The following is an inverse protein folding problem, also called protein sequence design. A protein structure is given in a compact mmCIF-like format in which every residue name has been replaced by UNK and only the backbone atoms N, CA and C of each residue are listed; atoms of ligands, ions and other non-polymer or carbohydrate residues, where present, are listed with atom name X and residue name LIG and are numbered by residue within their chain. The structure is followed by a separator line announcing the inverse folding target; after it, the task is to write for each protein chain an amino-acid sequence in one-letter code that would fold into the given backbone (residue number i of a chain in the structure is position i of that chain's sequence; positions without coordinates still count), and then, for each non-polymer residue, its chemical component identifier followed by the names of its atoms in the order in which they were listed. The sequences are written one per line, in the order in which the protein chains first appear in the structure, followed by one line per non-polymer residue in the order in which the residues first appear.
data_IF_228170986958
#
_entry.id   IF_228170986958
#
_cell.length_a   1.000
_cell.length_b   1.000
_cell.length_c   1.000
_cell.angle_alpha   90.00
_cell.angle_beta   90.00
_cell.angle_gamma   90.00
#
_symmetry.space_group_name_H-M   'P 1'
#
loop_
_entity.id
_entity.type
_entity.pdbx_description
1 polymer ?
#
# COMPACT_ATOMS: atom_id res chain seq x y z
N UNK A 1 7.30 -26.04 -9.82
CA UNK A 1 6.69 -25.32 -11.50
C UNK A 1 6.55 -23.75 -10.94
N UNK A 2 6.80 -23.19 -10.12
CA UNK A 2 6.62 -21.35 -9.99
C UNK A 2 7.69 -20.76 -10.77
N UNK A 3 8.50 -21.09 -10.97
CA UNK A 3 9.88 -20.47 -11.76
C UNK A 3 9.79 -20.34 -13.55
N UNK A 4 8.65 -20.97 -14.11
CA UNK A 4 8.76 -21.30 -15.61
C UNK A 4 7.53 -21.47 -16.11
N UNK A 5 7.17 -20.92 -17.08
CA UNK A 5 6.41 -21.28 -18.44
C UNK A 5 5.95 -22.77 -18.75
N UNK A 6 4.92 -23.37 -18.56
CA UNK A 6 5.06 -24.77 -18.60
C UNK A 6 3.55 -25.10 -19.54
N UNK A 7 3.63 -25.39 -20.71
CA UNK A 7 2.64 -26.20 -21.66
C UNK A 7 2.24 -27.49 -20.85
N UNK A 8 0.74 -28.10 -20.90
CA UNK A 8 0.31 -29.21 -20.53
C UNK A 8 0.27 -29.84 -21.70
N UNK A 9 1.04 -30.76 -21.87
CA UNK A 9 0.87 -32.04 -23.01
C UNK A 9 -0.50 -33.07 -22.65
N UNK A 10 -0.79 -33.56 -21.49
CA UNK A 10 -1.64 -34.38 -21.35
C UNK A 10 -1.75 -34.60 -19.50
N UNK A 11 -3.47 -34.34 -19.63
CA UNK A 11 -4.47 -34.92 -18.81
C UNK A 11 -4.69 -36.35 -18.35
N UNK A 12 -3.76 -37.16 -17.22
CA UNK A 12 -4.45 -38.30 -16.94
C UNK A 12 -4.99 -38.48 -15.90
N UNK A 13 -6.23 -38.42 -15.85
CA UNK A 13 -7.65 -38.38 -14.69
C UNK A 13 -7.30 -39.48 -14.12
N UNK A 14 -7.22 -40.99 -14.62
CA UNK A 14 -7.55 -42.13 -13.96
C UNK A 14 -5.76 -42.49 -12.58
N UNK A 15 -5.12 -41.69 -13.34
CA UNK A 15 -4.19 -41.84 -12.23
C UNK A 15 -3.49 -40.12 -11.63
N UNK A 16 -4.68 -39.30 -11.68
CA UNK A 16 -4.19 -37.64 -11.62
C UNK A 16 -3.23 -37.35 -11.34
N UNK A 17 -2.09 -37.54 -12.58
CA UNK A 17 -1.05 -36.80 -13.17
C UNK A 17 -1.48 -35.34 -14.29
N UNK A 18 -0.62 -34.62 -14.47
CA UNK A 18 -0.68 -34.02 -15.48
C UNK A 18 1.29 -33.85 -16.26
N UNK A 19 0.84 -34.29 -17.73
CA UNK A 19 2.23 -33.97 -18.14
C UNK A 19 2.59 -32.83 -18.38
N UNK A 20 3.83 -31.98 -18.47
CA UNK A 20 3.65 -30.52 -19.12
C UNK A 20 5.07 -30.56 -19.43
N UNK A 21 5.34 -29.67 -20.44
CA UNK A 21 6.67 -29.36 -21.31
C UNK A 21 7.26 -27.93 -21.16
N UNK A 22 8.17 -27.56 -20.35
CA UNK A 22 8.76 -26.59 -20.38
C UNK A 22 8.23 -25.10 -21.95
N UNK A 23 7.64 -24.30 -21.59
CA UNK A 23 7.22 -23.28 -22.55
C UNK A 23 8.27 -22.38 -22.38
N UNK A 24 8.87 -21.67 -23.92
CA UNK A 24 9.76 -20.86 -24.32
C UNK A 24 8.51 -19.28 -24.56
N UNK A 25 7.27 -19.85 -24.85
CA UNK A 25 6.47 -18.70 -25.20
C UNK A 25 5.32 -18.34 -24.76
N UNK A 26 4.99 -17.60 -24.60
CA UNK A 26 3.97 -17.38 -23.01
C UNK A 26 4.18 -16.39 -22.45
N UNK A 27 3.54 -15.43 -21.67
CA UNK A 27 3.80 -14.69 -20.39
C UNK A 27 3.73 -15.64 -19.04
N UNK A 28 5.21 -15.55 -18.21
CA UNK A 28 4.63 -16.47 -16.85
C UNK A 28 3.15 -15.83 -16.29
N UNK A 29 2.85 -16.49 -15.43
CA UNK A 29 1.56 -16.13 -14.60
C UNK A 29 2.11 -15.37 -13.62
N UNK A 30 1.73 -14.14 -13.42
CA UNK A 30 1.96 -13.45 -11.96
C UNK A 30 1.05 -14.00 -10.69
N UNK A 31 1.52 -14.36 -10.20
CA UNK A 31 0.47 -14.51 -8.92
C UNK A 31 0.96 -13.21 -8.37
N UNK A 32 0.05 -12.49 -8.03
CA UNK A 32 0.21 -11.53 -7.65
C UNK A 32 -0.69 -11.66 -6.04
N UNK A 33 0.00 -12.12 -5.11
CA UNK A 33 -0.39 -11.79 -4.03
C UNK A 33 -0.59 -10.78 -3.10
N UNK A 34 -1.44 -11.15 -2.49
CA UNK A 34 -2.00 -9.91 -1.63
C UNK A 34 -0.69 -9.56 -0.65
N UNK A 35 0.00 -8.70 -0.97
CA UNK A 35 0.89 -7.91 0.01
C UNK A 35 0.07 -7.79 1.25
N UNK A 36 0.89 -8.65 1.88
CA UNK A 36 0.64 -8.91 3.58
C UNK A 36 0.28 -7.48 4.59
N UNK A 37 -1.03 -7.97 5.06
CA UNK A 37 -0.84 -6.74 6.00
C UNK A 37 -0.49 -6.51 7.18
N UNK A 38 0.32 -5.37 7.56
CA UNK A 38 1.04 -5.63 8.77
C UNK A 38 0.74 -4.96 9.75
N UNK A 39 0.76 -4.94 10.78
CA UNK A 39 0.16 -4.70 11.90
C UNK A 39 0.53 -3.69 12.39
N UNK A 40 0.07 -2.56 13.68
CA UNK A 40 0.38 -1.63 14.10
C UNK A 40 1.81 -2.07 15.07
N UNK A 41 1.55 -3.36 15.70
CA UNK A 41 2.49 -4.16 16.53
C UNK A 41 3.66 -4.20 15.93
N UNK A 42 3.67 -4.93 14.44
CA UNK A 42 4.70 -5.38 14.08
C UNK A 42 5.64 -3.83 13.54
N UNK A 43 4.55 -3.03 12.90
CA UNK A 43 5.57 -1.82 12.66
C UNK A 43 5.95 -1.11 13.77
N UNK A 44 5.57 -1.07 15.02
CA UNK A 44 6.21 -0.21 16.54
C UNK A 44 7.44 -1.45 16.76
N UNK A 45 7.17 -2.42 16.45
CA UNK A 45 8.75 -3.22 16.78
C UNK A 45 9.94 -3.28 15.80
N UNK A 46 9.38 -2.92 14.78
CA UNK A 46 10.02 -2.67 13.58
C UNK A 46 10.95 -1.02 14.03
N UNK A 47 10.13 0.21 14.16
CA UNK A 47 10.39 1.58 14.51
C UNK A 47 11.20 1.46 15.82
N UNK A 48 11.25 0.81 16.59
CA UNK A 48 12.02 0.38 17.95
C UNK A 48 13.52 -0.04 17.74
N UNK A 49 13.15 -1.51 16.69
CA UNK A 49 14.71 -1.95 16.20
C UNK A 49 15.27 -0.69 15.44
N UNK A 50 14.99 0.06 14.98
CA UNK A 50 15.66 1.05 13.97
C UNK A 50 16.16 1.96 14.35
N UNK A 51 15.61 2.72 15.31
CA UNK A 51 15.96 3.95 16.31
C UNK A 51 16.52 3.63 17.62
N UNK A 52 16.13 2.08 18.13
CA UNK A 52 17.09 1.77 19.50
C UNK A 52 18.48 1.61 19.21
N UNK A 53 19.57 2.42 18.76
CA UNK A 53 21.08 2.01 18.40
C UNK A 53 21.59 1.06 19.70
N UNK A 54 20.64 1.07 20.95
CA UNK A 54 21.52 0.20 21.97
C UNK A 54 21.15 -1.81 22.10
N UNK A 55 19.86 -1.64 21.52
CA UNK A 55 20.22 -3.02 21.23
C UNK A 55 20.29 -3.86 19.84
N UNK A 56 21.57 -2.45 18.87
CA UNK A 56 21.78 -3.12 18.10
C UNK A 56 23.18 -4.01 17.84
N UNK A 57 23.84 -3.84 19.47
CA UNK A 57 24.67 -4.73 19.54
C UNK A 57 24.37 -6.18 19.15
N UNK A 58 23.40 -6.88 19.83
CA UNK A 58 22.98 -7.91 19.19
C UNK A 58 22.76 -8.60 18.55
N UNK A 59 22.79 -7.86 17.34
CA UNK A 59 22.68 -8.00 15.46
C UNK A 59 24.21 -8.07 14.89
N UNK A 60 24.22 -9.08 13.78
CA UNK A 60 25.87 -8.86 12.97
C UNK A 60 26.37 -7.79 12.43
N UNK A 61 27.58 -7.22 12.01
CA UNK A 61 27.85 -6.03 11.83
C UNK A 61 26.98 -5.88 10.50
N UNK A 62 26.93 -6.71 9.59
CA UNK A 62 26.31 -6.58 8.36
C UNK A 62 24.67 -5.65 8.35
N UNK A 63 24.20 -6.13 10.08
CA UNK A 63 23.10 -6.22 9.79
C UNK A 63 22.73 -4.59 10.56
N UNK A 64 24.02 -4.14 11.25
CA UNK A 64 23.76 -2.80 11.89
C UNK A 64 24.88 -1.90 11.23
N UNK A 65 24.91 -2.18 10.01
CA UNK A 65 25.37 -1.17 9.09
C UNK A 65 24.04 -1.06 8.01
N UNK A 66 23.46 -1.97 7.77
CA UNK A 66 21.96 -2.00 7.25
C UNK A 66 21.22 -0.72 8.14
N UNK A 67 20.90 -1.05 9.34
CA UNK A 67 20.16 -0.20 9.72
C UNK A 67 20.63 1.07 10.51
N UNK A 68 22.06 1.27 10.18
CA UNK A 68 22.22 2.63 10.51
C UNK A 68 21.78 3.09 9.32
N UNK A 69 22.65 3.17 7.86
CA UNK A 69 22.50 3.20 6.39
C UNK A 69 20.48 3.83 6.66
N UNK A 70 19.68 2.90 6.85
CA UNK A 70 18.20 2.95 6.84
C UNK A 70 18.15 4.35 7.90
N UNK A 71 18.51 4.41 9.38
CA UNK A 71 17.91 5.21 10.02
C UNK A 71 18.19 7.03 9.72
N UNK A 72 19.56 6.83 9.40
CA UNK A 72 20.26 8.03 8.59
C UNK A 72 19.33 8.71 7.76
N UNK A 73 18.89 7.83 6.46
CA UNK A 73 18.19 8.15 5.59
C UNK A 73 16.71 8.89 6.03
N UNK A 74 16.35 8.45 7.53
CA UNK A 74 14.73 8.54 7.80
C UNK A 74 14.67 10.09 8.42
N UNK A 75 13.88 11.14 7.75
CA UNK A 75 14.38 12.53 8.84
C UNK A 75 12.77 12.64 8.90
N UNK A 76 12.92 12.81 10.64
CA UNK A 76 11.47 13.00 11.10
C UNK A 76 11.09 14.51 11.33
N UNK A 77 10.19 14.72 10.31
CA UNK A 77 8.97 15.74 10.46
C UNK A 77 8.08 16.13 11.22
N UNK A 78 8.77 17.15 11.91
CA UNK A 78 8.43 16.87 14.02
C UNK A 78 7.04 17.31 13.69
N UNK A 79 6.07 18.26 12.14
CA UNK A 79 5.26 18.92 12.43
C UNK A 79 3.93 17.54 11.88
N UNK A 80 4.41 16.82 11.31
CA UNK A 80 3.47 15.74 10.69
C UNK A 80 3.53 14.62 11.18
N UNK A 81 4.92 13.98 11.73
CA UNK A 81 5.60 12.59 12.61
C UNK A 81 5.40 11.31 11.64
N UNK A 82 6.11 11.89 10.52
CA UNK A 82 6.23 11.05 8.85
C UNK A 82 7.95 10.78 9.27
N UNK A 83 8.22 9.79 8.71
CA UNK A 83 9.75 10.28 8.33
C UNK A 83 9.60 9.92 7.13
N UNK A 84 10.58 10.99 6.67
CA UNK A 84 10.64 11.10 4.82
C UNK A 84 11.78 10.25 4.59
N UNK A 85 11.96 8.94 3.78
CA UNK A 85 13.14 8.61 2.95
C UNK A 85 13.93 9.45 2.11
N UNK A 86 15.15 9.89 2.22
CA UNK A 86 15.58 11.11 1.26
C UNK A 86 16.27 10.40 0.17
N UNK A 87 16.24 8.99 0.61
CA UNK A 87 16.67 8.28 -0.85
C UNK A 87 15.26 7.85 -2.20
N UNK A 88 14.20 7.42 -1.64
CA UNK A 88 13.15 6.72 -1.82
C UNK A 88 11.80 8.28 -1.54
N UNK A 89 11.93 9.14 -1.26
CA UNK A 89 10.82 10.06 -1.15
C UNK A 89 9.68 9.60 -0.11
N UNK A 90 9.90 8.31 0.15
CA UNK A 90 8.72 7.38 0.90
C UNK A 90 8.21 7.92 2.29
N UNK A 91 6.90 8.48 2.30
CA UNK A 91 6.23 8.46 3.74
C UNK A 91 6.25 7.18 4.71
N UNK A 92 6.89 7.53 5.17
CA UNK A 92 7.33 6.16 6.82
C UNK A 92 6.34 6.50 7.98
N UNK A 93 5.49 6.24 7.87
CA UNK A 93 4.15 6.36 9.29
C UNK A 93 4.91 5.08 10.11
N UNK A 94 5.20 4.08 10.10
CA UNK A 94 5.04 3.22 11.31
C UNK A 94 4.07 2.74 11.71
N UNK A 95 2.80 2.94 10.89
CA UNK A 95 1.68 2.44 11.30
C UNK A 95 1.09 1.17 10.62
N UNK A 96 -0.07 0.56 10.77
CA UNK A 96 -0.70 -0.64 10.17
C UNK A 96 -0.47 -0.13 8.56
N UNK A 97 -0.19 -1.10 7.84
CA UNK A 97 -0.68 -0.99 6.48
C UNK A 97 -1.92 -0.68 5.74
N UNK A 98 -3.17 -0.58 6.74
CA UNK A 98 -4.28 -0.07 6.86
C UNK A 98 -4.27 1.49 6.94
N UNK A 99 -3.86 1.77 7.78
CA UNK A 99 -3.74 3.41 8.28
C UNK A 99 -2.90 3.77 7.39
N UNK A 100 -1.81 3.35 6.97
CA UNK A 100 -0.85 3.81 5.46
C UNK A 100 -1.64 4.18 4.04
N UNK A 101 -2.55 3.19 3.62
CA UNK A 101 -3.62 3.29 2.75
C UNK A 101 -4.56 4.05 2.93
N UNK A 102 -5.50 4.19 4.06
CA UNK A 102 -6.02 5.14 4.40
C UNK A 102 -5.69 7.17 4.15
N UNK A 103 -4.61 7.02 4.82
CA UNK A 103 -3.74 8.26 4.94
C UNK A 103 -3.55 8.35 3.39
N UNK A 104 -2.80 7.31 2.69
CA UNK A 104 -2.56 7.64 1.57
C UNK A 104 -3.81 8.72 0.60
N UNK A 105 -4.87 7.65 0.32
CA UNK A 105 -5.99 7.94 -0.08
C UNK A 105 -6.87 9.36 0.16
N UNK A 106 -6.22 9.94 1.68
CA UNK A 106 -6.88 11.22 2.13
C UNK A 106 -5.78 12.22 1.42
N UNK A 107 -4.41 12.09 1.25
CA UNK A 107 -3.68 12.61 1.16
C UNK A 107 -4.12 13.07 -0.72
N UNK A 108 -4.29 12.10 -1.42
CA UNK A 108 -4.94 11.99 -2.89
C UNK A 108 -6.35 13.19 -2.67
N UNK A 109 -7.00 12.97 -2.16
CA UNK A 109 -8.15 13.58 -1.91
C UNK A 109 -7.87 15.23 -1.58
N UNK A 110 -7.58 15.22 -0.91
CA UNK A 110 -6.86 16.82 -0.98
C UNK A 110 -5.59 17.38 -1.57
N UNK A 111 -4.95 16.84 -2.00
CA UNK A 111 -3.99 17.28 -3.26
C UNK A 111 -4.47 17.09 -4.14
N UNK A 112 -6.00 16.78 -4.58
CA UNK A 112 -6.48 16.98 -6.10
C UNK A 112 -5.44 16.25 -7.13
N UNK A 113 -5.03 15.46 -6.82
CA UNK A 113 -3.57 14.53 -7.52
C UNK A 113 -4.49 14.30 -8.64
N UNK A 114 -4.74 14.38 -10.33
CA UNK A 114 -5.55 13.68 -11.45
C UNK A 114 -4.64 13.04 -11.69
N UNK A 115 -3.37 12.26 -11.34
CA UNK A 115 -2.75 10.88 -12.10
C UNK A 115 -2.45 10.16 -10.73
N UNK A 116 -3.13 9.32 -10.39
CA UNK A 116 -2.79 8.36 -8.70
C UNK A 116 -2.21 7.21 -9.24
N UNK A 117 -2.03 7.13 -10.74
CA UNK A 117 -1.30 5.90 -11.43
C UNK A 117 0.54 6.08 -10.84
N UNK A 118 0.75 7.06 -11.58
CA UNK A 118 2.15 7.28 -11.12
C UNK A 118 2.71 7.08 -9.86
N UNK A 119 1.88 7.30 -8.97
CA UNK A 119 2.46 7.86 -7.17
C UNK A 119 2.61 5.77 -6.90
N UNK A 120 2.79 4.85 -7.67
CA UNK A 120 2.74 3.58 -7.47
C UNK A 120 3.22 3.09 -6.24
N UNK A 121 4.32 3.90 -5.80
CA UNK A 121 5.68 4.13 -4.90
C UNK A 121 6.07 5.20 -4.24
N UNK A 122 5.84 6.50 -4.55
CA UNK A 122 6.08 7.80 -3.77
C UNK A 122 5.49 9.13 -3.92
N UNK A 123 5.09 9.28 -3.14
CA UNK A 123 4.40 11.04 -3.26
C UNK A 123 5.70 12.09 -3.54
N UNK A 124 6.27 11.91 -4.54
CA UNK A 124 7.23 12.76 -5.23
C UNK A 124 6.65 14.09 -4.94
N UNK A 125 5.93 14.78 -3.84
CA UNK A 125 5.80 16.32 -3.42
C UNK A 125 6.57 17.48 -2.39
N UNK A 126 6.96 18.11 -2.73
CA UNK A 126 7.57 18.82 -2.06
C UNK A 126 7.23 18.86 -0.78
N UNK A 127 7.96 18.71 0.38
CA UNK A 127 7.83 18.33 1.66
C UNK A 127 6.46 19.51 2.33
N UNK A 128 6.57 20.10 1.42
CA UNK A 128 5.35 21.47 2.55
C UNK A 128 3.93 21.53 1.73
N UNK A 129 4.06 20.56 0.83
CA UNK A 129 2.47 20.19 -0.15
C UNK A 129 2.20 19.26 1.06
N UNK A 130 3.07 18.13 1.35
CA UNK A 130 1.88 16.69 2.06
C UNK A 130 1.83 17.45 2.96
N UNK A 131 2.78 18.75 4.19
CA UNK A 131 2.12 19.37 5.74
C UNK A 131 1.28 19.82 5.72
N UNK A 132 0.81 20.82 4.09
CA UNK A 132 -0.24 21.57 3.82
C UNK A 132 -1.60 20.53 3.81
N UNK A 133 -1.82 19.09 2.69
CA UNK A 133 -2.56 18.51 2.67
C UNK A 133 -2.99 17.55 4.24
N UNK A 134 -1.86 17.39 5.14
CA UNK A 134 -2.19 16.46 6.68
C UNK A 134 -2.79 17.89 7.39
N UNK A 135 -2.67 18.78 7.23
CA UNK A 135 -3.11 20.01 7.87
C UNK A 135 -4.47 20.43 7.53
N UNK A 136 -4.60 20.28 6.33
CA UNK A 136 -6.19 20.49 6.05
C UNK A 136 -6.76 19.09 6.30
N UNK A 137 -6.17 18.05 6.20
CA UNK A 137 -7.22 16.58 6.32
C UNK A 137 -7.41 16.91 8.08
N UNK A 138 -6.24 17.44 8.92
CA UNK A 138 -6.77 17.43 10.56
C UNK A 138 -8.12 18.69 10.39
N UNK A 139 -7.74 20.06 10.03
CA UNK A 139 -9.02 20.56 9.98
C UNK A 139 -10.41 20.69 9.36
N UNK A 140 -10.33 20.14 8.09
CA UNK A 140 -11.78 19.41 7.86
C UNK A 140 -12.20 18.20 8.06
N UNK A 141 -11.27 17.66 9.01
CA UNK A 141 -11.42 16.19 9.97
C UNK A 141 -11.65 15.45 8.45
N UNK A 142 -11.76 14.09 8.88
CA UNK A 142 -12.32 12.60 7.91
C UNK A 142 -13.73 12.45 7.82
N UNK A 143 -14.32 12.83 6.28
CA UNK A 143 -15.43 12.14 6.06
C UNK A 143 -15.85 10.95 5.09
N UNK A 144 -16.30 9.89 5.33
CA UNK A 144 -16.31 8.70 5.06
C UNK A 144 -16.57 9.22 3.29
N UNK A 145 -17.97 9.89 3.33
CA UNK A 145 -18.46 10.37 2.10
C UNK A 145 -17.44 11.09 0.91
N UNK A 146 -16.27 11.65 1.60
CA UNK A 146 -15.73 11.78 0.95
C UNK A 146 -14.77 10.55 0.13
N UNK A 147 -14.36 9.80 1.08
CA UNK A 147 -13.84 8.53 0.37
C UNK A 147 -14.19 7.77 -0.52
N UNK A 148 -15.83 7.56 -0.14
CA UNK A 148 -16.88 7.08 -1.27
C UNK A 148 -16.71 7.85 -2.55
N UNK A 149 -17.11 9.07 -2.59
CA UNK A 149 -16.64 9.42 -3.72
C UNK A 149 -15.69 10.07 -4.34
N UNK A 150 -14.05 9.59 -4.25
CA UNK A 150 -13.16 10.00 -4.67
C UNK A 150 -12.70 8.23 -5.60
N UNK A 151 -13.59 7.45 -4.85
CA UNK A 151 -13.44 6.15 -5.22
C UNK A 151 -14.83 5.53 -6.29
N UNK A 152 -15.54 6.23 -6.50
CA UNK A 152 -16.33 6.26 -7.61
C UNK A 152 -15.94 7.12 -9.02
N UNK A 153 -15.68 8.26 -8.90
CA UNK A 153 -14.73 9.03 -9.76
C UNK A 153 -13.67 7.99 -10.19
N UNK A 154 -12.61 7.79 -9.51
CA UNK A 154 -11.50 7.03 -9.87
C UNK A 154 -12.16 5.62 -10.69
N UNK A 155 -13.27 4.97 -10.11
CA UNK A 155 -13.90 3.66 -11.14
C UNK A 155 -13.99 4.29 -12.47
N UNK A 156 -14.92 5.40 -12.37
CA UNK A 156 -15.41 6.19 -13.71
C UNK A 156 -14.14 6.04 -14.80
N UNK A 157 -13.48 7.09 -14.24
CA UNK A 157 -11.79 7.90 -15.26
C UNK A 157 -11.53 6.84 -15.40
N UNK A 158 -11.37 5.19 -14.19
CA UNK A 158 -10.45 3.83 -14.77
C UNK A 158 -11.03 3.66 -16.31
N UNK A 159 -12.91 3.78 -16.13
CA UNK A 159 -13.19 3.13 -17.46
C UNK A 159 -13.10 3.42 -18.69
N UNK A 160 -13.15 4.94 -18.76
CA UNK A 160 -12.86 5.72 -19.37
C UNK A 160 -11.12 5.83 -20.33
N UNK A 161 -10.12 5.35 -19.88
CA UNK A 161 -8.93 5.14 -19.86
C UNK A 161 -8.50 3.98 -19.90
N UNK A 162 -9.48 2.61 -19.71
CA UNK A 162 -9.38 1.26 -20.00
C UNK A 162 -8.13 0.74 -18.56
N UNK A 163 -8.21 1.76 -18.10
CA UNK A 163 -7.23 1.32 -16.86
C UNK A 163 -7.85 0.50 -15.43
N UNK A 164 -7.27 0.16 -14.62
CA UNK A 164 -7.63 -0.53 -13.46
C UNK A 164 -7.72 0.26 -12.59
N UNK A 165 -9.47 0.16 -12.05
CA UNK A 165 -9.19 1.31 -11.08
C UNK A 165 -8.57 0.73 -9.52
N UNK A 166 -8.54 2.18 -8.57
CA UNK A 166 -7.90 1.41 -7.38
C UNK A 166 -8.51 0.40 -6.73
N UNK A 167 -9.98 0.71 -6.91
CA UNK A 167 -11.20 -0.01 -5.92
C UNK A 167 -10.51 -1.60 -6.42
N UNK A 168 -10.40 -1.72 -7.78
CA UNK A 168 -10.47 -3.01 -8.53
C UNK A 168 -8.51 -3.41 -8.07
N UNK A 169 -7.59 -3.00 -7.85
CA UNK A 169 -6.42 -2.99 -7.66
C UNK A 169 -6.11 -3.53 -6.23
N UNK A 170 -7.10 -3.00 -5.15
CA UNK A 170 -7.03 -3.82 -3.83
C UNK A 170 -7.96 -5.23 -3.88
N UNK A 171 -8.75 -5.39 -4.73
CA UNK A 171 -9.55 -6.61 -4.96
C UNK A 171 -8.88 -7.61 -5.89
N UNK A 172 -7.70 -7.50 -6.50
CA UNK A 172 -7.12 -7.93 -7.65
C UNK A 172 -6.84 -9.80 -7.33
N UNK A 173 -6.51 -9.69 -5.77
CA UNK A 173 -6.21 -11.10 -5.33
C UNK A 173 -7.62 -11.93 -5.47
N UNK A 174 -8.80 -11.28 -5.54
CA UNK A 174 -10.50 -12.49 -5.63
C UNK A 174 -10.92 -12.13 -6.48
N UNK A 175 -10.58 -12.63 -7.49
CA UNK A 175 -11.44 -12.59 -9.04
C UNK A 175 -12.63 -12.63 -8.53
N UNK A 176 -13.23 -13.00 -7.89
CA UNK A 176 -14.81 -13.13 -7.73
C UNK A 176 -15.43 -11.43 -7.59
N UNK A 177 -14.35 -11.23 -6.73
CA UNK A 177 -14.85 -9.50 -6.42
C UNK A 177 -15.36 -8.51 -7.56
N UNK A 178 -14.21 -8.94 -8.54
CA UNK A 178 -14.17 -7.56 -10.04
C UNK A 178 -15.91 -8.42 -10.31
N UNK A 179 -16.71 -8.95 -10.21
CA UNK A 179 -18.16 -9.40 -10.77
C UNK A 179 -18.89 -8.61 -9.81
N UNK A 180 -18.54 -8.22 -8.75
CA UNK A 180 -19.35 -7.55 -7.92
C UNK A 180 -19.38 -6.29 -8.06
N UNK A 181 -21.20 -5.74 -7.90
CA UNK A 181 -21.04 -4.09 -8.15
C UNK A 181 -20.49 -3.34 -7.38
N UNK A 182 -20.18 -2.22 -8.26
CA UNK A 182 -19.23 -1.07 -7.66
C UNK A 182 -19.25 -0.44 -6.03
N UNK A 183 -20.43 -0.41 -5.84
CA UNK A 183 -21.07 0.70 -4.39
C UNK A 183 -20.91 -0.57 -3.58
N UNK A 184 -20.78 -1.99 -3.84
CA UNK A 184 -20.49 -3.27 -2.75
C UNK A 184 -18.91 -3.52 -2.72
N UNK A 185 -18.18 -3.58 -4.00
CA UNK A 185 -17.08 -2.73 -4.07
C UNK A 185 -16.34 -2.68 -2.80
N UNK A 186 -16.37 -0.64 -3.43
CA UNK A 186 -16.42 0.25 -2.49
C UNK A 186 -16.14 0.17 -1.20
N UNK A 187 -17.73 -0.28 -0.64
CA UNK A 187 -17.97 -0.79 0.65
C UNK A 187 -17.11 -1.80 1.43
N UNK A 188 -16.83 -2.36 0.84
CA UNK A 188 -15.76 -3.71 0.98
C UNK A 188 -14.34 -3.65 1.15
N UNK A 189 -13.69 -2.59 0.41
CA UNK A 189 -12.45 -1.79 0.27
C UNK A 189 -12.62 -1.19 1.84
N UNK A 190 -13.13 -0.33 2.13
CA UNK A 190 -13.51 0.30 2.79
C UNK A 190 -13.61 0.33 4.44
N UNK A 191 -14.30 -1.21 4.32
CA UNK A 191 -14.76 -1.50 5.96
C UNK A 191 -13.04 -2.99 5.74
N UNK A 192 -12.76 -3.24 5.58
CA UNK A 192 -11.41 -4.19 5.01
C UNK A 192 -10.15 -4.03 4.80
N UNK A 193 -9.84 -2.82 3.80
CA UNK A 193 -8.65 -2.89 3.27
C UNK A 193 -7.84 -0.74 3.90
N UNK A 194 -9.08 -0.87 4.63
CA UNK A 194 -8.96 0.54 4.90
C UNK A 194 -9.48 0.82 6.56
N UNK A 195 -8.27 2.21 7.26
CA UNK A 195 -8.79 2.19 8.97
C UNK A 195 -8.85 3.78 9.36
N UNK A 196 -9.75 4.05 8.55
CA UNK A 196 -10.39 5.85 8.93
C UNK A 196 -10.40 5.98 10.36
N UNK A 197 -10.60 5.23 11.63
CA UNK A 197 -10.70 5.48 12.69
C UNK A 197 -9.20 5.76 13.42
N UNK A 198 -8.25 4.36 12.95
CA UNK A 198 -6.83 4.82 13.13
C UNK A 198 -6.24 5.82 12.78
N UNK A 199 -6.58 6.37 11.58
CA UNK A 199 -5.90 7.54 11.15
C UNK A 199 -6.68 8.75 11.71
N UNK A 200 -7.82 8.87 12.31
CA UNK A 200 -8.42 9.46 13.24
C UNK A 200 -7.79 9.56 14.73
N UNK A 201 -7.35 8.66 14.80
CA UNK A 201 -6.70 8.74 16.32
C UNK A 201 -5.07 9.00 15.86
N UNK A 202 -4.23 8.58 14.64
CA UNK A 202 -2.93 8.86 14.57
C UNK A 202 -2.83 10.65 14.43
N UNK A 203 -3.81 10.88 13.27
CA UNK A 203 -3.98 12.63 13.79
C UNK A 203 -4.37 13.66 14.68
N UNK A 204 -5.02 13.09 15.42
CA UNK A 204 -5.87 13.52 16.74
C UNK A 204 -4.99 13.31 17.88
N UNK A 205 -4.35 12.50 18.16
CA UNK A 205 -3.23 11.65 19.08
C UNK A 205 -2.42 13.58 19.26
N UNK A 206 -1.93 14.33 18.53
CA UNK A 206 -1.45 15.42 18.19
C UNK A 206 -2.35 17.16 17.86
N UNK A 207 -3.48 16.90 18.76
CA UNK A 207 -3.75 18.31 18.98
C UNK A 207 -3.41 18.23 20.77
#
# INVERSE_FOLDING_TARGET
LAAGIWKIKKVDEKVKKIFVKKATDGKAPRFLGEEGEITDELRKEMKEILFDKKNWEKYSEKIRKNLEIISKNLILKQKIYFYLDKNRKDIKTFRSTKIDRTLMILLLIFLDLKDFRELNDTIQSNDNVIEEAVNNIIKSGINETQIVNFFENDIKESRKLEKISLVDAYLSSNKYMLLVPDNLKIKYVIDNKLDVQGVKNFLEIRK
#
